data_IF_191939261372
#
_entry.id   IF_191939261372
#
_cell.length_a   1.000
_cell.length_b   1.000
_cell.length_c   1.000
_cell.angle_alpha   90.00
_cell.angle_beta   90.00
_cell.angle_gamma   90.00
#
_symmetry.space_group_name_H-M   'P 1'
#
loop_
_entity.id
_entity.type
_entity.pdbx_description
1 polymer ?
#
# COMPACT_ATOMS: atom_id res chain seq x y z
N UNK A 1 10.47 2.75 7.27
CA UNK A 1 9.51 1.89 7.35
C UNK A 1 8.45 1.90 6.49
N UNK A 2 7.61 0.74 5.98
CA UNK A 2 6.88 0.51 5.28
C UNK A 2 6.11 -0.37 5.74
N UNK A 3 4.49 0.02 6.09
CA UNK A 3 3.34 -0.81 6.66
C UNK A 3 2.56 -1.55 5.34
N UNK A 4 1.79 -2.82 5.78
CA UNK A 4 0.95 -3.33 4.39
C UNK A 4 -0.37 -3.28 4.91
N UNK A 5 -0.97 -1.72 4.94
CA UNK A 5 -2.52 -1.72 5.60
C UNK A 5 -3.05 -1.22 3.62
N UNK A 6 -4.58 -0.91 4.46
CA UNK A 6 -5.20 -0.68 2.86
C UNK A 6 -5.74 0.71 2.90
N UNK A 7 -6.90 1.40 2.16
CA UNK A 7 -7.07 2.58 2.07
C UNK A 7 -8.37 2.59 3.19
N UNK A 8 -8.61 1.13 4.19
CA UNK A 8 -9.56 1.55 5.37
C UNK A 8 -9.11 1.81 6.54
N UNK A 9 -7.44 1.43 6.45
CA UNK A 9 -6.43 1.51 7.86
C UNK A 9 -5.45 0.01 7.88
N UNK A 10 -5.01 0.23 9.35
CA UNK A 10 -4.41 -1.43 9.44
C UNK A 10 -5.65 -2.02 9.79
N UNK A 11 -5.02 -3.30 10.91
CA UNK A 11 -5.83 -4.51 11.77
C UNK A 11 -6.89 -3.67 12.90
N UNK A 12 -5.76 -2.16 13.50
CA UNK A 12 -7.00 -1.86 14.58
C UNK A 12 -7.36 -0.41 13.93
N UNK A 13 -7.78 -0.58 12.92
CA UNK A 13 -8.50 0.71 11.91
C UNK A 13 -8.03 1.91 12.05
N UNK A 14 -6.61 2.26 12.11
CA UNK A 14 -6.03 3.81 12.47
C UNK A 14 -6.14 3.56 10.93
N UNK A 15 -6.33 4.74 9.90
CA UNK A 15 -6.23 5.29 8.32
C UNK A 15 -4.56 5.68 8.81
N UNK A 16 -4.35 5.33 6.97
CA UNK A 16 -3.26 5.37 6.48
C UNK A 16 -2.63 7.02 6.65
N UNK A 17 -3.21 8.27 7.13
CA UNK A 17 -3.23 9.08 7.57
C UNK A 17 -2.44 9.58 8.76
N UNK A 18 -2.98 9.03 9.79
CA UNK A 18 -2.62 8.63 10.90
C UNK A 18 -0.73 7.34 11.29
N UNK A 19 -1.18 6.43 10.41
CA UNK A 19 -0.22 5.55 10.15
C UNK A 19 1.42 6.07 10.22
N UNK A 20 0.73 6.83 8.88
CA UNK A 20 2.08 7.68 8.59
C UNK A 20 2.87 8.55 9.34
N UNK A 21 2.22 9.66 10.38
CA UNK A 21 2.19 10.20 11.63
C UNK A 21 2.92 9.68 12.44
N UNK A 22 2.44 8.58 13.21
CA UNK A 22 2.87 7.77 13.88
C UNK A 22 4.11 6.65 13.60
N UNK A 23 4.25 6.61 12.16
CA UNK A 23 5.39 5.58 11.64
C UNK A 23 6.54 6.92 12.02
N UNK A 24 6.49 8.47 11.33
CA UNK A 24 7.49 9.00 11.07
C UNK A 24 7.78 9.59 11.89
N UNK A 25 6.82 9.89 13.27
CA UNK A 25 7.43 10.38 14.56
C UNK A 25 8.03 9.15 15.72
N UNK A 26 7.86 7.97 15.34
CA UNK A 26 8.45 6.79 15.97
C UNK A 26 10.37 6.73 15.05
N UNK A 27 10.42 7.71 14.07
CA UNK A 27 12.15 7.83 13.61
C UNK A 27 12.26 7.57 12.78
N UNK A 28 11.37 7.09 12.07
CA UNK A 28 11.14 6.92 10.38
C UNK A 28 11.72 8.03 9.19
N UNK A 29 12.88 7.90 8.56
CA UNK A 29 13.25 8.76 7.52
C UNK A 29 12.47 8.30 6.14
N UNK A 30 12.21 7.46 6.17
CA UNK A 30 11.36 7.57 5.06
C UNK A 30 9.94 6.63 5.43
N UNK A 31 8.80 6.77 4.95
CA UNK A 31 7.25 6.07 4.74
C UNK A 31 6.65 5.88 3.70
N UNK A 32 5.76 5.05 4.01
CA UNK A 32 5.31 4.45 2.64
C UNK A 32 4.41 2.97 3.32
N UNK A 33 4.44 2.40 1.70
CA UNK A 33 3.64 0.66 2.09
C UNK A 33 4.15 -0.22 0.89
N UNK A 34 3.54 -1.54 1.46
CA UNK A 34 4.13 -2.53 0.31
C UNK A 34 3.05 -3.55 0.30
N UNK A 35 3.68 -4.21 -0.54
CA UNK A 35 2.67 -5.60 -0.67
C UNK A 35 1.49 -5.57 -1.05
N UNK A 36 0.24 -5.58 -0.22
CA UNK A 36 -0.74 -6.33 -0.57
C UNK A 36 -1.84 -5.86 -1.76
N UNK A 37 -1.36 -4.82 -2.21
CA UNK A 37 -2.32 -3.70 -3.05
C UNK A 37 -1.30 -3.52 -4.23
N UNK A 38 -2.22 -4.08 -5.52
CA UNK A 38 -1.63 -3.24 -6.70
C UNK A 38 -0.96 -2.20 -6.99
N UNK A 39 -0.53 -1.34 -7.88
CA UNK A 39 0.25 0.05 -8.00
C UNK A 39 -0.94 1.05 -7.60
N UNK A 40 -2.11 0.93 -8.77
CA UNK A 40 -3.23 1.57 -8.02
C UNK A 40 -3.88 2.10 -6.86
N UNK A 41 -3.99 0.86 -6.72
CA UNK A 41 -4.60 1.01 -4.57
C UNK A 41 -3.07 1.73 -4.04
N UNK A 42 -2.06 1.18 -4.31
CA UNK A 42 -0.81 1.47 -3.50
C UNK A 42 -0.68 2.76 -3.71
N UNK A 43 -1.02 3.70 -4.81
CA UNK A 43 -0.82 5.20 -5.11
C UNK A 43 -1.78 5.78 -3.98
N UNK A 44 -3.37 5.26 -4.05
CA UNK A 44 -4.13 6.00 -3.53
C UNK A 44 -3.59 6.30 -1.99
N UNK A 45 -3.34 5.12 -1.47
CA UNK A 45 -2.74 4.60 0.20
C UNK A 45 -1.71 5.08 0.29
N UNK A 46 -0.76 5.78 -0.64
CA UNK A 46 0.07 7.13 -0.34
C UNK A 46 -0.29 8.21 -0.63
N UNK A 47 -0.96 8.42 -0.87
CA UNK A 47 -1.28 9.80 -1.11
C UNK A 47 -2.08 10.04 0.25
N UNK A 48 -2.91 9.21 0.79
CA UNK A 48 -3.27 9.37 2.02
C UNK A 48 -2.27 9.88 3.38
N UNK A 49 -1.62 9.13 3.05
CA UNK A 49 -0.32 9.01 4.13
C UNK A 49 0.75 10.01 3.32
N UNK A 50 0.66 10.84 2.68
CA UNK A 50 1.25 12.29 2.10
C UNK A 50 0.47 13.19 3.17
N UNK A 51 -0.57 13.28 2.45
CA UNK A 51 -1.83 14.34 3.52
C UNK A 51 -1.67 14.59 4.48
N UNK A 52 -1.78 13.17 5.44
CA UNK A 52 -1.45 12.81 6.51
C UNK A 52 -0.09 13.58 7.72
N UNK A 53 0.93 13.52 7.16
CA UNK A 53 2.34 14.15 7.02
C UNK A 53 2.17 15.31 6.81
N UNK A 54 1.68 15.65 5.61
CA UNK A 54 1.78 17.59 5.29
C UNK A 54 0.66 18.35 6.50
N UNK A 55 -0.46 17.80 6.76
CA UNK A 55 -1.52 17.77 7.78
C UNK A 55 -1.10 17.87 8.99
N UNK A 56 0.14 17.10 9.69
CA UNK A 56 1.56 17.34 10.86
C UNK A 56 2.27 18.33 10.70
N UNK A 57 2.50 18.67 9.17
CA UNK A 57 3.66 19.65 9.12
C UNK A 57 5.36 18.56 9.25
N UNK A 58 5.07 17.67 9.08
CA UNK A 58 5.98 16.21 9.09
C UNK A 58 6.84 16.26 7.28
N UNK A 59 7.73 16.24 7.26
CA UNK A 59 8.77 16.18 5.91
C UNK A 59 9.64 14.79 6.18
N UNK A 60 8.94 13.86 5.39
CA UNK A 60 10.05 12.83 5.05
C UNK A 60 9.85 12.61 3.43
N UNK A 61 10.43 11.11 2.99
CA UNK A 61 10.58 10.69 2.32
C UNK A 61 9.70 9.26 1.66
N UNK A 62 9.11 9.46 0.58
CA UNK A 62 7.91 8.66 0.36
C UNK A 62 8.14 7.21 -0.40
N UNK A 63 7.46 5.88 0.17
CA UNK A 63 8.38 5.17 -0.93
C UNK A 63 6.87 3.97 -1.23
N UNK A 64 6.84 3.13 -1.99
CA UNK A 64 5.68 2.45 -2.60
C UNK A 64 6.41 1.19 -3.46
N UNK A 65 5.69 -0.37 -2.51
CA UNK A 65 6.56 -0.89 -3.23
C UNK A 65 5.67 -2.28 -3.58
N UNK A 66 4.25 -2.11 -4.72
CA UNK A 66 3.20 -2.91 -4.85
C UNK A 66 3.49 -3.88 -5.60
N UNK A 67 2.45 -4.92 -5.40
CA UNK A 67 2.94 -6.22 -6.21
C UNK A 67 1.93 -5.77 -7.58
N UNK A 68 3.02 -6.69 -8.65
CA UNK A 68 3.58 -6.61 -10.03
C UNK A 68 1.52 -6.96 -10.71
N UNK A 69 0.90 -7.09 -9.16
CA UNK A 69 -0.97 -7.61 -10.37
C UNK A 69 -2.00 -6.60 -9.70
N UNK A 70 -2.84 -6.41 -10.48
CA UNK A 70 -3.62 -5.83 -10.73
C UNK A 70 -5.30 -6.43 -9.26
N UNK A 71 -5.02 -5.64 -7.84
CA UNK A 71 -5.68 -5.98 -6.87
C UNK A 71 -7.39 -4.88 -6.84
N UNK A 72 -8.17 -5.21 -7.87
CA UNK A 72 -9.05 -4.46 -7.82
C UNK A 72 -10.39 -4.33 -6.76
N UNK A 73 -10.39 -5.75 -6.70
CA UNK A 73 -11.63 -6.09 -5.94
C UNK A 73 -11.41 -6.82 -4.67
N UNK A 74 -10.09 -7.43 -3.98
CA UNK A 74 -9.62 -7.72 -2.90
C UNK A 74 -9.53 -7.06 -1.66
N UNK A 75 -10.58 -6.77 -0.70
CA UNK A 75 -10.50 -5.55 -0.09
C UNK A 75 -8.98 -6.06 1.14
N UNK A 76 -8.78 -7.45 1.68
CA UNK A 76 -7.69 -7.22 2.54
C UNK A 76 -6.20 -7.87 1.49
N UNK A 77 -6.48 -7.79 0.11
CA UNK A 77 -5.08 -7.46 -0.65
C UNK A 77 -5.04 -8.87 -1.32
N UNK A 78 -4.00 -9.04 -2.13
CA UNK A 78 -3.70 -10.65 -2.29
C UNK A 78 -3.78 -11.59 -1.93
N UNK A 79 -3.76 -11.49 -0.62
CA UNK A 79 -2.99 -12.88 0.20
C UNK A 79 -4.47 -13.75 0.77
N UNK A 80 -5.42 -12.84 0.54
CA UNK A 80 -6.88 -13.19 0.67
C UNK A 80 -7.95 -13.74 -0.41
N UNK A 81 -7.33 -13.37 -1.45
CA UNK A 81 -7.51 -14.01 -3.21
C UNK A 81 -8.12 -15.58 -3.00
N UNK A 82 -8.82 -16.28 -3.79
CA UNK A 82 -8.82 -17.73 -3.68
C UNK A 82 -7.60 -18.60 -4.38
N UNK A 83 -6.85 -17.46 -5.51
CA UNK A 83 -6.20 -17.67 -6.56
C UNK A 83 -4.80 -17.56 -5.63
N UNK A 84 -4.54 -17.24 -4.03
CA UNK A 84 -3.24 -17.27 -3.75
C UNK A 84 -2.60 -18.32 -3.58
N UNK A 85 -1.43 -19.09 -3.36
CA UNK A 85 -0.44 -18.19 -4.14
C UNK A 85 -0.09 -18.43 -5.26
N UNK A 86 -0.74 -19.54 -5.95
CA UNK A 86 -0.84 -20.31 -7.30
C UNK A 86 -1.33 -20.18 -8.84
N UNK A 87 -2.48 -19.48 -8.42
CA UNK A 87 -3.50 -19.48 -8.97
C UNK A 87 -3.20 -17.81 -9.63
N UNK A 88 -2.61 -16.86 -8.93
CA UNK A 88 -2.71 -15.60 -9.11
C UNK A 88 -2.21 -14.93 -10.62
N UNK A 89 -1.57 -15.73 -11.52
CA UNK A 89 -0.95 -15.45 -12.50
C UNK A 89 -1.97 -15.97 -13.66
N UNK A 90 -2.71 -17.01 -13.27
CA UNK A 90 -3.45 -17.88 -14.38
C UNK A 90 -5.13 -17.68 -14.78
N UNK A 91 -5.49 -17.30 -13.53
CA UNK A 91 -6.95 -16.57 -13.43
C UNK A 91 -7.60 -15.16 -14.18
N UNK A 92 -7.16 -14.65 -14.79
CA UNK A 92 -7.08 -13.39 -15.68
C UNK A 92 -7.60 -12.33 -14.69
N UNK A 93 -8.12 -12.29 -13.68
CA UNK A 93 -8.46 -11.77 -12.52
C UNK A 93 -7.78 -10.52 -12.11
N UNK A 94 -6.37 -11.07 -11.65
CA UNK A 94 -4.75 -10.83 -11.45
C UNK A 94 -4.44 -9.80 -13.17
N UNK A 95 -4.24 -8.97 -13.46
CA UNK A 95 -3.64 -8.89 -14.66
C UNK A 95 -1.95 -8.38 -14.14
N UNK A 96 -1.08 -8.88 -14.96
CA UNK A 96 0.53 -8.28 -14.74
C UNK A 96 -0.07 -6.54 -15.60
N UNK A 97 0.83 -5.71 -14.64
CA UNK A 97 1.10 -4.54 -14.74
C UNK A 97 2.35 -4.27 -15.08
N UNK A 98 2.53 -4.70 -16.55
CA UNK A 98 4.01 -4.17 -17.69
C UNK A 98 4.55 -2.72 -17.41
N UNK A 99 3.49 -1.39 -16.47
CA UNK A 99 4.37 -0.15 -16.14
C UNK A 99 4.52 -0.82 -15.14
N UNK A 100 4.51 -1.56 -14.37
CA UNK A 100 5.39 -1.55 -12.91
C UNK A 100 6.91 -1.62 -12.97
N UNK A 101 7.73 -0.58 -13.23
CA UNK A 101 8.76 -0.30 -12.96
C UNK A 101 9.30 0.89 -11.55
N UNK A 102 8.94 0.24 -10.35
CA UNK A 102 8.98 1.16 -8.94
C UNK A 102 10.37 0.70 -8.86
N UNK A 103 11.28 1.93 -8.94
CA UNK A 103 12.49 1.85 -8.26
C UNK A 103 12.50 2.93 -7.46
#
# INVERSE_FOLDING_TARGET
MCVSISEIGDLDGVLPDECAVRVAKAGADIVGINCFYGPHRSVKILRMMKEGLEKAGIKKHLMIQPIGYLTPEVKGGFPWSPEFPLGISTTGKFKLNNSCIII
#
